data_IF_976722392378
#
_entry.id   IF_976722392378
#
_cell.length_a   1.000
_cell.length_b   1.000
_cell.length_c   1.000
_cell.angle_alpha   90.00
_cell.angle_beta   90.00
_cell.angle_gamma   90.00
#
_symmetry.space_group_name_H-M   'P 1'
#
loop_
_entity.id
_entity.type
_entity.pdbx_description
1 polymer ?
#
# COMPACT_ATOMS: atom_id res chain seq x y z
N UNK A 1 13.12 -7.03 28.52
CA UNK A 1 12.78 -6.37 27.18
C UNK A 1 13.21 -6.73 25.54
N UNK A 2 11.83 -6.66 24.89
CA UNK A 2 12.24 -7.40 23.40
C UNK A 2 13.41 -6.33 22.76
N UNK A 3 14.43 -6.55 22.22
CA UNK A 3 14.96 -5.23 21.11
C UNK A 3 14.78 -5.67 19.78
N UNK A 4 14.34 -4.06 18.88
CA UNK A 4 13.85 -3.89 17.66
C UNK A 4 15.16 -5.00 16.66
N UNK A 5 14.59 -5.96 15.73
CA UNK A 5 15.30 -6.50 14.73
C UNK A 5 16.04 -5.31 14.03
N UNK A 6 16.75 -5.11 13.68
CA UNK A 6 16.99 -4.07 12.26
C UNK A 6 16.94 -5.11 10.96
N UNK A 7 17.37 -6.02 11.11
CA UNK A 7 17.42 -6.87 9.58
C UNK A 7 15.85 -6.45 9.44
N UNK A 8 14.92 -6.86 10.70
CA UNK A 8 13.38 -7.00 9.61
C UNK A 8 12.58 -5.49 9.81
N UNK A 9 13.53 -4.18 9.81
CA UNK A 9 13.38 -2.91 9.78
C UNK A 9 12.44 -2.59 10.69
N UNK A 10 12.23 -3.19 12.23
CA UNK A 10 11.42 -2.82 13.07
C UNK A 10 11.72 -1.03 13.67
N UNK A 11 10.50 -0.62 13.55
CA UNK A 11 10.38 0.66 14.39
C UNK A 11 8.82 0.75 15.14
N UNK A 12 9.25 0.83 16.12
CA UNK A 12 7.96 0.44 17.58
C UNK A 12 6.95 1.92 17.26
N UNK A 13 6.02 2.58 17.05
CA UNK A 13 5.38 3.78 17.12
C UNK A 13 4.99 3.47 18.89
N UNK A 14 5.79 4.72 19.31
CA UNK A 14 5.49 5.02 20.32
C UNK A 14 4.11 5.56 21.37
N UNK A 15 3.84 6.80 20.27
CA UNK A 15 3.46 7.96 21.22
C UNK A 15 1.35 7.45 20.68
N UNK A 16 0.88 7.25 21.50
CA UNK A 16 -0.63 6.64 22.16
C UNK A 16 -1.27 7.38 21.38
N UNK A 17 -1.32 9.06 21.26
CA UNK A 17 -2.33 9.35 20.45
C UNK A 17 -2.71 9.76 18.82
N UNK A 18 -1.22 9.17 18.08
CA UNK A 18 -1.04 8.49 17.08
C UNK A 18 -1.43 7.47 16.71
N UNK A 19 -1.45 6.65 17.33
CA UNK A 19 -1.59 5.31 17.25
C UNK A 19 -3.75 4.98 17.28
N UNK A 20 -3.79 6.21 18.46
CA UNK A 20 -5.54 6.10 17.95
C UNK A 20 -5.87 7.02 16.70
N UNK A 21 -5.20 8.11 16.31
CA UNK A 21 -5.55 8.84 15.36
C UNK A 21 -5.52 7.71 14.07
N UNK A 22 -4.45 6.84 13.58
CA UNK A 22 -4.06 5.72 12.73
C UNK A 22 -5.42 4.94 12.92
N UNK A 23 -5.94 4.69 14.24
CA UNK A 23 -6.94 3.43 14.31
C UNK A 23 -8.45 4.27 13.70
N UNK A 24 -8.82 5.48 13.98
CA UNK A 24 -9.52 6.11 13.98
C UNK A 24 -9.73 6.46 12.42
N UNK A 25 -9.10 6.68 11.41
CA UNK A 25 -8.56 6.48 9.99
C UNK A 25 -9.38 5.08 9.55
N UNK A 26 -9.23 4.30 10.14
CA UNK A 26 -9.89 2.72 9.82
C UNK A 26 -11.18 2.55 9.93
N UNK A 27 -12.05 3.89 10.35
CA UNK A 27 -13.51 3.55 10.39
C UNK A 27 -13.89 2.67 10.94
N UNK A 28 -13.44 2.64 12.02
CA UNK A 28 -13.75 0.28 12.17
C UNK A 28 -15.12 0.41 13.14
N UNK A 29 -16.08 -0.58 12.97
CA UNK A 29 -17.08 -0.78 13.79
C UNK A 29 -17.10 -2.02 14.62
N UNK A 30 -17.85 -2.64 14.92
CA UNK A 30 -17.93 -3.89 15.83
C UNK A 30 -18.55 -5.21 14.64
N UNK A 31 -18.74 -4.52 13.52
CA UNK A 31 -19.11 -5.66 12.55
C UNK A 31 -17.57 -5.61 11.20
N UNK A 32 -17.03 -4.98 11.50
CA UNK A 32 -15.39 -5.29 10.89
C UNK A 32 -14.79 -5.90 10.59
N UNK A 33 -13.92 -6.74 10.29
CA UNK A 33 -12.86 -7.29 10.48
C UNK A 33 -11.68 -6.80 10.08
N UNK A 34 -10.81 -6.56 10.63
CA UNK A 34 -9.68 -5.88 10.08
C UNK A 34 -8.09 -6.65 10.22
N UNK A 35 -7.45 -6.54 9.18
CA UNK A 35 -6.19 -7.34 8.96
C UNK A 35 -5.02 -6.08 9.52
N UNK A 36 -4.05 -6.39 10.44
CA UNK A 36 -3.22 -5.58 10.91
C UNK A 36 -1.64 -6.56 10.35
N UNK A 37 -0.95 -5.25 9.63
CA UNK A 37 -0.05 -6.58 9.14
C UNK A 37 1.61 -6.41 9.93
N UNK A 38 2.51 -6.86 10.68
CA UNK A 38 3.46 -6.40 11.45
C UNK A 38 2.61 -5.95 12.70
N UNK A 39 1.78 -6.22 13.84
CA UNK A 39 1.47 -5.63 15.27
C UNK A 39 2.79 -4.90 16.09
N UNK A 40 3.84 -5.85 15.58
CA UNK A 40 5.11 -5.54 16.21
C UNK A 40 4.59 -5.85 17.90
N UNK A 41 4.74 -5.01 19.18
CA UNK A 41 4.50 -4.68 19.89
C UNK A 41 3.09 -4.97 20.73
N UNK A 42 1.86 -4.34 19.68
CA UNK A 42 0.68 -5.02 20.12
C UNK A 42 -0.39 -3.49 20.62
N UNK A 43 1.10 -2.09 20.30
CA UNK A 43 0.20 -1.45 20.33
C UNK A 43 -0.71 -0.50 19.76
N UNK A 44 -0.70 -0.86 18.67
CA UNK A 44 -1.63 -0.31 17.36
C UNK A 44 -2.93 -1.24 17.51
N UNK A 45 -2.65 -2.77 17.48
CA UNK A 45 -3.45 -3.71 17.70
C UNK A 45 -4.45 -3.84 18.83
N UNK A 46 -3.75 -3.23 19.99
CA UNK A 46 -4.92 -3.01 20.69
C UNK A 46 -6.03 -1.75 20.63
N UNK A 47 -5.55 -0.49 19.78
CA UNK A 47 -6.38 -0.21 19.69
C UNK A 47 -7.55 -0.54 18.50
N UNK A 48 -6.83 -1.17 17.86
CA UNK A 48 -8.17 -2.17 16.95
C UNK A 48 -9.02 -2.98 17.16
N UNK A 49 -8.59 -3.67 18.04
CA UNK A 49 -9.28 -4.51 19.40
C UNK A 49 -10.78 -3.38 19.89
N UNK A 50 -10.25 -2.34 20.70
CA UNK A 50 -11.08 -1.65 20.97
C UNK A 50 -12.74 -1.23 19.94
N UNK A 51 -12.20 -1.40 18.64
CA UNK A 51 -13.15 -0.67 17.78
C UNK A 51 -13.69 -1.91 16.30
N UNK A 52 -12.72 -3.16 16.26
CA UNK A 52 -13.07 -3.86 15.42
C UNK A 52 -13.93 -4.91 15.67
N UNK A 53 -14.70 -5.24 15.90
CA UNK A 53 -15.55 -7.05 15.11
C UNK A 53 -14.44 -8.30 15.33
N UNK A 54 -13.52 -8.01 14.73
CA UNK A 54 -12.56 -9.24 14.23
C UNK A 54 -11.09 -8.48 14.22
N UNK A 55 -9.85 -8.70 14.95
CA UNK A 55 -8.53 -8.50 14.80
C UNK A 55 -7.63 -9.40 14.03
N UNK A 56 -7.55 -9.49 12.47
CA UNK A 56 -6.26 -10.47 12.31
C UNK A 56 -5.00 -10.15 12.00
N UNK A 57 -3.99 -10.09 13.16
CA UNK A 57 -2.54 -9.95 13.41
C UNK A 57 -1.79 -10.68 12.75
N UNK A 58 -1.76 -10.28 11.35
CA UNK A 58 -0.16 -11.53 10.82
C UNK A 58 1.47 -11.10 11.46
N UNK A 59 1.93 -11.61 12.09
CA UNK A 59 3.32 -11.18 12.36
C UNK A 59 4.42 -12.19 11.73
N UNK A 60 5.38 -11.78 11.43
CA UNK A 60 6.56 -12.19 10.86
C UNK A 60 7.51 -13.20 11.84
N UNK A 61 8.17 -12.15 12.94
CA UNK A 61 8.53 -12.31 13.74
C UNK A 61 7.76 -13.22 15.00
N UNK A 62 8.85 -14.73 14.94
CA UNK A 62 7.74 -15.30 15.82
C UNK A 62 7.79 -14.97 17.27
N UNK A 63 9.24 -14.12 17.50
CA UNK A 63 8.94 -13.88 19.37
C UNK A 63 7.48 -13.07 19.44
N UNK A 64 7.59 -11.80 18.22
CA UNK A 64 6.48 -10.73 18.44
C UNK A 64 5.12 -11.51 18.47
N UNK A 65 4.71 -12.65 17.51
CA UNK A 65 3.45 -13.00 17.25
C UNK A 65 3.53 -14.16 18.68
N UNK A 66 3.66 -15.09 19.27
CA UNK A 66 3.37 -15.71 20.48
C UNK A 66 3.07 -14.77 21.30
N UNK A 67 3.78 -13.79 21.53
CA UNK A 67 3.82 -12.59 23.07
C UNK A 67 2.44 -11.79 22.76
N UNK A 68 1.74 -11.76 21.38
CA UNK A 68 1.39 -10.71 21.42
C UNK A 68 -0.16 -10.43 22.10
N UNK A 69 -0.99 -11.63 21.76
CA UNK A 69 -1.83 -11.57 22.58
C UNK A 69 -1.76 -11.23 24.15
N UNK A 70 -0.63 -11.72 24.87
CA UNK A 70 -0.39 -11.54 26.33
C UNK A 70 -0.45 -9.73 26.18
N UNK A 71 0.55 -9.30 25.52
CA UNK A 71 0.97 -7.74 25.48
C UNK A 71 -0.30 -6.89 25.45
N UNK A 72 -1.17 -7.53 24.27
CA UNK A 72 -2.79 -6.30 24.15
C UNK A 72 -3.46 -6.95 25.34
N UNK A 73 -3.53 -7.80 26.33
CA UNK A 73 -3.84 -7.99 27.16
C UNK A 73 -3.68 -7.12 28.40
N UNK A 74 -2.33 -6.82 28.32
CA UNK A 74 -1.95 -6.00 29.25
C UNK A 74 -1.91 -4.51 28.90
N UNK A 75 -2.16 -3.64 27.89
CA UNK A 75 -2.58 -2.69 27.04
C UNK A 75 -3.73 -2.45 27.02
N UNK A 76 -4.72 -3.32 26.98
CA UNK A 76 -6.00 -3.13 27.59
C UNK A 76 -6.90 -3.16 28.63
N UNK A 77 -5.64 -4.04 29.23
CA UNK A 77 -6.40 -4.59 31.32
C UNK A 77 -7.37 -5.88 31.11
N UNK A 78 -6.96 -6.35 30.58
CA UNK A 78 -8.36 -7.46 29.89
C UNK A 78 -7.52 -8.44 28.43
N UNK A 79 -7.99 -9.96 28.54
CA UNK A 79 -7.83 -10.40 27.21
C UNK A 79 -8.82 -9.59 26.22
N UNK A 80 -8.01 -10.13 25.01
CA UNK A 80 -8.96 -9.57 23.81
C UNK A 80 -9.55 -10.59 22.84
N UNK A 81 -11.07 -10.84 23.06
CA UNK A 81 -11.60 -11.60 22.98
C UNK A 81 -12.02 -11.65 21.27
N UNK A 82 -11.66 -10.53 20.39
CA UNK A 82 -11.48 -10.97 18.92
C UNK A 82 -10.03 -10.95 18.81
N UNK A 83 -9.19 -11.28 19.18
CA UNK A 83 -7.72 -10.68 18.12
C UNK A 83 -7.78 -12.39 17.56
N UNK A 84 -7.20 -12.49 16.26
CA UNK A 84 -6.30 -13.84 15.95
C UNK A 84 -5.31 -13.40 15.88
N UNK A 85 -4.32 -13.87 16.34
CA UNK A 85 -2.46 -13.59 16.24
C UNK A 85 -1.84 -14.75 15.21
N UNK A 86 -1.68 -14.19 13.96
CA UNK A 86 -1.47 -15.48 12.96
C UNK A 86 0.67 -15.68 12.96
N UNK A 87 1.23 -16.14 12.91
CA UNK A 87 2.63 -16.25 12.90
C UNK A 87 2.62 -16.45 11.07
N UNK A 88 3.36 -15.52 10.39
CA UNK A 88 3.39 -15.67 8.59
C UNK A 88 3.42 -14.58 7.70
N UNK A 89 4.31 -14.70 6.99
CA UNK A 89 5.20 -13.98 6.20
C UNK A 89 3.71 -13.24 5.38
N UNK A 90 3.13 -11.98 5.10
CA UNK A 90 2.69 -11.37 4.65
C UNK A 90 2.27 -11.86 3.36
N UNK A 91 3.29 -12.00 3.18
CA UNK A 91 3.58 -12.45 1.37
C UNK A 91 3.00 -13.69 1.32
N UNK A 92 3.25 -14.49 2.15
CA UNK A 92 2.62 -15.41 1.65
C UNK A 92 0.79 -16.06 2.70
N UNK A 93 0.43 -14.98 3.12
CA UNK A 93 -0.65 -15.01 3.83
C UNK A 93 -2.06 -15.10 3.00
N UNK A 94 -2.60 -15.59 2.69
CA UNK A 94 -3.87 -16.34 2.28
C UNK A 94 -5.17 -14.83 2.42
N UNK A 95 -5.03 -13.76 1.65
CA UNK A 95 -6.21 -12.78 1.73
C UNK A 95 -7.48 -13.24 1.37
N UNK A 96 -7.43 -14.34 0.68
CA UNK A 96 -9.11 -14.77 0.45
C UNK A 96 -9.43 -15.67 1.28
N UNK A 97 -8.92 -16.17 2.21
CA UNK A 97 -8.91 -16.62 3.80
C UNK A 97 -9.88 -15.34 4.47
N UNK A 98 -9.94 -14.10 4.42
CA UNK A 98 -10.62 -12.58 4.68
C UNK A 98 -11.91 -13.08 3.83
N UNK A 99 -12.64 -12.25 5.19
CA UNK A 99 -13.88 -12.00 4.77
C UNK A 99 -14.39 -10.74 3.77
N UNK A 100 -14.94 -10.93 2.76
CA UNK A 100 -15.15 -9.98 1.64
C UNK A 100 -15.38 -8.42 2.82
N UNK A 101 -14.51 -7.35 1.85
CA UNK A 101 -15.20 -6.35 2.87
C UNK A 101 -13.99 -5.68 3.74
N UNK A 102 -13.10 -6.78 4.33
CA UNK A 102 -12.05 -6.26 5.43
C UNK A 102 -11.42 -5.24 5.46
N UNK A 103 -11.21 -4.62 6.29
CA UNK A 103 -10.24 -3.49 6.25
C UNK A 103 -8.58 -3.47 6.90
N UNK A 104 -7.97 -2.78 6.10
CA UNK A 104 -6.29 -2.94 6.42
C UNK A 104 -5.93 -1.89 7.40
N UNK A 105 -5.52 -1.98 8.80
CA UNK A 105 -4.70 -1.10 9.18
C UNK A 105 -3.54 -1.31 10.02
N UNK A 106 -2.27 -0.80 9.50
CA UNK A 106 -1.14 -1.10 9.78
C UNK A 106 0.04 -0.40 10.08
N UNK A 107 0.57 -0.49 10.44
CA UNK A 107 2.27 0.29 10.73
C UNK A 107 3.43 -1.02 10.21
N UNK A 108 3.70 -0.85 8.47
CA UNK A 108 4.37 -1.82 8.37
C UNK A 108 5.69 -1.73 8.36
N UNK A 109 6.77 -2.54 7.34
CA UNK A 109 8.26 -2.63 7.46
C UNK A 109 8.54 -1.54 6.20
N UNK A 110 9.71 -0.40 6.20
CA UNK A 110 9.57 0.36 5.24
C UNK A 110 10.07 -0.40 3.55
N UNK A 111 10.70 -1.63 3.77
CA UNK A 111 11.20 -2.09 3.04
C UNK A 111 10.32 -3.18 2.19
N UNK A 112 8.58 -3.34 2.45
CA UNK A 112 8.19 -4.16 1.93
C UNK A 112 6.74 -3.41 1.57
N UNK A 113 6.84 -1.88 1.48
CA UNK A 113 5.63 -1.36 1.57
C UNK A 113 5.04 -1.25 -0.01
N UNK A 114 6.02 -1.32 -1.39
CA UNK A 114 5.91 -1.69 -2.61
C UNK A 114 5.14 -2.94 -2.51
N UNK A 115 5.49 -4.27 -2.27
CA UNK A 115 5.13 -5.51 -2.02
C UNK A 115 3.61 -5.48 -1.33
N UNK A 116 3.68 -5.58 -0.85
CA UNK A 116 2.45 -5.06 0.03
C UNK A 116 1.26 -3.95 -0.89
N UNK A 117 1.68 -3.65 -0.67
CA UNK A 117 0.65 -2.59 -1.66
C UNK A 117 0.19 -2.97 -2.74
N UNK A 118 1.15 -3.87 -3.68
CA UNK A 118 1.15 -4.96 -4.85
C UNK A 118 0.07 -5.93 -4.37
N UNK A 119 0.57 -6.98 -3.13
CA UNK A 119 -0.63 -7.75 -2.86
C UNK A 119 -1.84 -7.55 -2.40
N UNK A 120 -2.08 -6.60 -1.82
CA UNK A 120 -3.43 -5.99 -1.48
C UNK A 120 -4.24 -5.57 -2.67
N UNK A 121 -3.78 -4.81 -3.44
CA UNK A 121 -4.53 -4.54 -4.77
C UNK A 121 -4.61 -5.16 -6.28
N UNK A 122 -3.37 -6.09 -5.94
CA UNK A 122 -3.75 -6.72 -7.14
C UNK A 122 -4.33 -8.29 -6.28
N UNK A 123 -4.81 -8.46 -5.33
CA UNK A 123 -6.12 -9.90 -5.39
C UNK A 123 -7.13 -9.63 -5.55
N UNK A 124 -7.82 -11.00 -5.02
CA UNK A 124 -9.63 -11.31 -5.72
C UNK A 124 -10.28 -10.31 -4.84
N UNK A 125 -9.54 -10.76 -3.32
CA UNK A 125 -10.30 -10.18 -2.31
C UNK A 125 -9.79 -8.94 -2.18
N UNK A 126 -9.83 -7.66 -2.53
CA UNK A 126 -8.75 -6.41 -1.84
C UNK A 126 -9.97 -5.55 -0.78
N UNK A 127 -8.96 -5.62 0.25
CA UNK A 127 -9.44 -4.50 1.26
C UNK A 127 -10.79 -3.09 0.88
N UNK A 128 -11.42 -3.29 1.66
CA UNK A 128 -12.40 -1.97 1.20
C UNK A 128 -11.93 -0.49 1.57
N UNK A 129 -10.95 -1.03 2.55
CA UNK A 129 -9.97 0.88 3.35
C UNK A 129 -9.30 0.28 3.35
N UNK A 130 -7.94 0.53 3.44
CA UNK A 130 -6.34 0.47 3.70
C UNK A 130 -5.84 1.75 4.48
N UNK A 131 -5.10 1.86 5.93
CA UNK A 131 -5.00 2.97 6.63
C UNK A 131 -3.29 2.08 6.56
N UNK A 132 -2.19 3.00 6.13
CA UNK A 132 -1.20 2.34 6.22
C UNK A 132 0.35 3.54 6.17
N UNK A 133 0.35 3.22 7.73
CA UNK A 133 1.28 4.10 7.73
C UNK A 133 2.92 3.69 6.95
N UNK A 134 3.47 4.92 5.87
CA UNK A 134 4.42 4.42 5.50
C UNK A 134 5.91 5.62 5.61
N UNK A 135 7.01 5.62 4.91
CA UNK A 135 7.59 6.51 4.87
C UNK A 135 6.88 8.05 4.06
N UNK A 136 7.26 9.08 4.31
CA UNK A 136 6.36 10.35 4.14
C UNK A 136 6.57 10.80 2.47
N UNK A 137 8.01 10.27 1.73
CA UNK A 137 8.26 10.17 0.31
C UNK A 137 7.37 9.24 -0.21
N UNK A 138 7.26 7.80 0.14
CA UNK A 138 5.98 7.03 -0.23
C UNK A 138 4.75 7.10 -0.20
N UNK A 139 4.26 7.77 0.64
CA UNK A 139 2.80 8.17 1.09
C UNK A 139 2.92 9.65 0.10
N UNK A 140 3.52 10.07 0.09
CA UNK A 140 3.45 11.49 -0.89
C UNK A 140 3.58 11.05 -2.73
N UNK A 141 4.44 9.56 -2.51
CA UNK A 141 4.47 8.87 -4.25
C UNK A 141 3.28 8.30 -4.26
N UNK A 142 2.54 7.53 -3.32
CA UNK A 142 0.79 6.68 -3.34
C UNK A 142 -0.15 7.96 -3.66
N UNK A 143 -0.11 9.17 -3.48
CA UNK A 143 -1.20 10.27 -3.62
C UNK A 143 -0.65 11.32 -4.74
N UNK A 144 0.09 10.92 -5.53
CA UNK A 144 1.00 11.58 -6.38
C UNK A 144 -0.71 12.18 -7.70
N UNK A 145 -0.31 13.08 -7.90
CA UNK A 145 -0.92 13.32 -9.67
C UNK A 145 -0.54 13.43 -11.02
N UNK A 146 -0.80 13.84 -12.02
CA UNK A 146 -0.30 13.78 -13.36
C UNK A 146 1.37 14.54 -12.89
N UNK A 147 2.02 14.46 -13.52
CA UNK A 147 3.36 15.30 -12.83
C UNK A 147 4.48 14.34 -12.45
N UNK A 148 4.15 13.85 -11.57
CA UNK A 148 4.81 13.40 -10.65
C UNK A 148 4.34 11.83 -10.37
N UNK A 149 3.64 11.29 -11.23
CA UNK A 149 3.52 9.47 -11.08
C UNK A 149 3.77 8.31 -11.32
N UNK A 150 4.12 7.59 -10.37
CA UNK A 150 5.02 6.54 -10.54
C UNK A 150 4.48 5.22 -11.17
N UNK A 151 4.71 4.28 -11.27
CA UNK A 151 3.88 2.88 -11.34
C UNK A 151 3.68 2.38 -10.17
N UNK A 152 3.74 2.12 -8.56
CA UNK A 152 3.52 2.58 -8.06
C UNK A 152 2.10 3.15 -7.44
N UNK A 153 2.20 4.34 -7.95
CA UNK A 153 0.80 5.08 -7.84
C UNK A 153 -0.43 4.67 -8.44
N UNK A 154 0.01 4.22 -9.70
CA UNK A 154 -0.92 3.71 -10.75
C UNK A 154 -1.31 2.62 -10.49
N UNK A 155 -0.59 1.95 -9.81
CA UNK A 155 -0.84 0.11 -9.60
C UNK A 155 -1.92 0.52 -8.33
N UNK A 156 -1.78 0.94 -7.34
CA UNK A 156 -2.92 1.53 -6.46
C UNK A 156 -4.03 2.26 -6.72
N UNK A 157 -3.58 3.41 -7.51
CA UNK A 157 -5.22 4.61 -8.06
C UNK A 157 -5.49 4.02 -8.93
N UNK A 158 -5.28 2.63 -9.34
CA UNK A 158 -6.58 2.11 -10.17
C UNK A 158 -7.89 1.25 -9.09
N UNK A 159 -7.27 1.00 -8.67
CA UNK A 159 -8.36 0.45 -7.32
C UNK A 159 -8.84 0.88 -6.46
N UNK A 160 -7.90 2.20 -5.77
CA UNK A 160 -8.57 3.11 -4.74
C UNK A 160 -8.63 4.36 -4.80
N UNK A 161 -8.94 5.44 -4.28
CA UNK A 161 -8.96 6.39 -4.18
C UNK A 161 -7.79 7.00 -2.83
N UNK A 162 -7.03 7.59 -3.10
CA UNK A 162 -5.78 7.84 -1.93
C UNK A 162 -5.61 8.97 -1.55
N UNK A 163 -5.87 9.03 -0.27
CA UNK A 163 -5.74 10.34 0.63
C UNK A 163 -5.06 10.58 1.80
N UNK A 164 -3.99 11.38 2.09
CA UNK A 164 -3.14 11.88 2.84
C UNK A 164 -3.10 11.96 4.18
N UNK A 165 -3.21 11.12 5.12
CA UNK A 165 -3.71 11.20 6.79
C UNK A 165 -2.23 12.19 7.05
N UNK A 166 -2.00 12.24 8.66
CA UNK A 166 -1.17 12.83 9.43
C UNK A 166 0.26 12.43 9.04
N UNK A 167 0.91 13.35 9.65
CA UNK A 167 2.40 13.48 9.64
C UNK A 167 3.26 12.57 10.64
N UNK A 168 3.94 11.69 10.79
CA UNK A 168 4.44 11.33 12.02
C UNK A 168 5.85 11.21 12.11
N UNK A 169 6.37 12.39 13.03
CA UNK A 169 7.63 12.71 13.18
C UNK A 169 8.56 11.33 13.24
N UNK A 170 9.56 10.85 13.21
CA UNK A 170 10.43 10.41 13.48
C UNK A 170 10.84 9.74 14.93
N UNK A 171 10.83 10.66 15.94
CA UNK A 171 11.28 10.94 17.16
C UNK A 171 10.16 9.85 18.11
N UNK A 172 8.97 9.92 17.68
CA UNK A 172 7.68 9.13 17.92
C UNK A 172 8.07 7.73 17.91
N UNK A 173 8.71 7.25 17.34
CA UNK A 173 9.08 5.50 16.72
C UNK A 173 10.55 5.23 17.47
N UNK A 174 10.46 3.84 18.55
CA UNK A 174 11.59 3.19 19.10
C UNK A 174 12.01 1.90 18.45
N UNK A 175 13.14 1.59 17.48
CA UNK A 175 14.10 2.82 17.72
C UNK A 175 13.70 3.70 16.45
N UNK A 176 14.45 4.92 16.42
CA UNK A 176 13.92 6.23 15.97
C UNK A 176 14.36 5.94 14.27
N UNK A 177 13.61 6.35 13.29
CA UNK A 177 13.74 5.69 11.55
C UNK A 177 14.70 7.43 10.88
N UNK A 178 15.46 7.11 10.03
CA UNK A 178 15.79 7.84 9.35
C UNK A 178 15.37 9.07 8.94
N UNK A 179 13.80 8.90 8.82
CA UNK A 179 13.06 9.80 7.81
C UNK A 179 11.31 9.81 8.88
N UNK A 180 10.84 10.48 8.43
CA UNK A 180 9.62 11.22 9.15
C UNK A 180 8.43 9.89 8.10
N UNK A 181 7.67 9.81 8.80
CA UNK A 181 5.93 8.57 8.06
C UNK A 181 5.02 9.65 8.17
N UNK A 182 4.00 9.22 6.91
CA UNK A 182 2.55 9.67 6.84
C UNK A 182 1.93 8.34 6.81
N UNK A 183 0.96 9.02 7.06
CA UNK A 183 -0.56 8.19 7.00
C UNK A 183 -0.76 8.09 5.78
N UNK A 184 -1.26 6.98 4.65
CA UNK A 184 -1.81 6.83 3.53
C UNK A 184 -3.12 6.01 3.82
N UNK A 185 -4.52 6.99 3.26
CA UNK A 185 -5.82 6.45 3.30
C UNK A 185 -6.48 6.16 2.34
N UNK A 186 -6.63 4.52 1.88
CA UNK A 186 -6.88 4.15 0.45
C UNK A 186 -8.28 3.65 0.34
N UNK A 187 -9.59 4.41 -0.33
CA UNK A 187 -10.44 3.74 -0.19
C UNK A 187 -10.87 2.77 -1.59
N UNK A 188 -11.15 1.59 -1.50
CA UNK A 188 -11.55 0.52 -2.52
C UNK A 188 -12.53 1.59 -3.59
N UNK A 189 -11.91 1.73 -4.74
CA UNK A 189 -13.22 2.24 -5.84
C UNK A 189 -14.56 0.85 -6.07
N UNK A 190 -15.43 1.40 -6.26
CA UNK A 190 -16.77 0.30 -6.70
C UNK A 190 -16.48 0.04 -7.80
N UNK A 191 -15.73 0.48 -8.83
CA UNK A 191 -15.43 0.06 -10.57
C UNK A 191 -13.57 0.55 -10.25
N UNK A 192 -13.08 -0.15 -10.51
CA UNK A 192 -11.30 -0.11 -11.12
C UNK A 192 -11.38 0.66 -12.63
N UNK A 193 -11.00 1.77 -12.52
CA UNK A 193 -10.57 2.56 -13.31
C UNK A 193 -10.41 2.08 -14.87
N UNK A 194 -9.51 0.74 -14.94
CA UNK A 194 -9.28 -0.16 -16.09
C UNK A 194 -9.85 -1.65 -15.68
N UNK A 195 -10.66 -2.16 -16.51
CA UNK A 195 -11.54 -3.67 -17.06
C UNK A 195 -10.49 -4.76 -16.42
N UNK A 196 -10.89 -6.03 -15.92
CA UNK A 196 -10.07 -6.95 -15.58
C UNK A 196 -8.87 -7.46 -16.54
N UNK A 197 -10.15 -7.54 -18.06
CA UNK A 197 -9.20 -7.91 -18.86
C UNK A 197 -8.47 -7.28 -19.55
N UNK A 198 -7.96 -5.67 -19.29
CA UNK A 198 -7.65 -5.07 -19.80
C UNK A 198 -5.53 -4.85 -18.67
N UNK A 199 -6.02 -5.35 -17.93
CA UNK A 199 -4.60 -4.82 -17.06
C UNK A 199 -3.37 -5.65 -17.28
N UNK A 200 -3.24 -6.75 -17.96
CA UNK A 200 -1.90 -7.69 -17.99
C UNK A 200 -1.49 -6.42 -19.24
N UNK A 201 -2.40 -5.86 -20.22
CA UNK A 201 -1.63 -5.16 -20.94
C UNK A 201 -1.38 -3.92 -20.79
N UNK A 202 -2.43 -3.14 -20.10
CA UNK A 202 -2.45 -1.88 -19.28
C UNK A 202 -0.85 -1.84 -18.40
N UNK A 203 -0.46 -2.81 -17.53
CA UNK A 203 0.68 -2.70 -17.16
C UNK A 203 2.25 -3.25 -17.46
N UNK A 204 2.13 -3.79 -18.59
CA UNK A 204 2.75 -4.14 -19.99
C UNK A 204 3.34 -2.63 -20.20
N UNK A 205 2.10 -1.45 -21.01
CA UNK A 205 2.63 -0.60 -21.69
C UNK A 205 3.44 0.42 -20.72
N UNK A 206 2.74 0.45 -19.16
CA UNK A 206 3.28 1.30 -18.04
C UNK A 206 4.12 0.88 -18.25
N UNK A 207 4.71 -0.44 -17.39
CA UNK A 207 6.05 -0.91 -17.48
C UNK A 207 7.08 -0.43 -18.35
N UNK A 208 6.99 -0.18 -19.48
CA UNK A 208 7.50 0.20 -21.04
C UNK A 208 7.84 1.64 -20.94
N UNK A 209 6.81 2.20 -20.70
CA UNK A 209 7.06 3.75 -20.23
C UNK A 209 8.05 4.16 -19.23
N UNK A 210 8.01 3.30 -18.22
CA UNK A 210 8.88 3.84 -16.83
C UNK A 210 9.80 3.06 -16.65
N UNK A 211 10.56 2.11 -17.74
CA UNK A 211 11.81 1.66 -17.40
C UNK A 211 12.82 2.52 -17.91
N UNK A 212 12.55 3.46 -18.24
CA UNK A 212 13.76 4.96 -18.57
C UNK A 212 13.04 5.96 -17.80
N UNK A 213 13.09 6.24 -15.85
CA UNK A 213 12.62 7.65 -15.94
C UNK A 213 12.95 9.08 -16.09
N UNK A 214 14.00 8.71 -16.68
CA UNK A 214 14.38 10.42 -16.31
C UNK A 214 14.08 10.81 -18.27
N UNK A 215 13.85 9.70 -18.92
CA UNK A 215 13.90 9.81 -20.70
C UNK A 215 12.37 10.23 -20.84
N UNK A 216 12.35 11.17 -21.96
CA UNK A 216 11.14 10.76 -22.91
C UNK A 216 10.51 9.97 -23.30
N UNK A 217 8.90 10.03 -23.25
CA UNK A 217 8.28 8.69 -23.33
C UNK A 217 8.70 8.07 -24.38
N UNK A 218 8.66 8.28 -25.80
CA UNK A 218 9.22 8.23 -26.91
C UNK A 218 10.50 7.14 -26.50
N UNK A 219 11.55 7.50 -26.51
CA UNK A 219 12.75 6.65 -25.87
C UNK A 219 12.45 5.61 -25.14
N UNK A 220 11.82 5.29 -23.87
CA UNK A 220 11.19 4.92 -23.18
C UNK A 220 10.26 3.78 -23.27
N UNK A 221 9.52 3.90 -24.51
CA UNK A 221 8.25 3.22 -24.13
C UNK A 221 8.78 1.83 -25.90
N UNK A 222 9.67 2.98 -27.01
CA UNK A 222 10.47 2.09 -28.15
C UNK A 222 11.64 1.11 -27.34
N UNK A 223 12.05 1.58 -26.11
CA UNK A 223 12.85 0.53 -25.54
C UNK A 223 11.96 -0.44 -25.03
N UNK A 224 11.14 -0.29 -24.14
CA UNK A 224 10.03 -1.13 -23.38
C UNK A 224 8.98 -1.95 -23.99
N UNK A 225 8.63 -1.23 -25.29
CA UNK A 225 8.10 -2.12 -26.08
C UNK A 225 8.79 -3.04 -27.32
N UNK A 226 9.96 -2.90 -27.11
CA UNK A 226 11.31 -3.75 -28.15
C UNK A 226 10.84 -3.23 -29.80
N UNK A 227 9.89 -1.84 -29.82
CA UNK A 227 9.78 -1.46 -31.17
C UNK A 227 10.27 -0.06 -31.31
N UNK A 228 10.51 0.44 -33.00
CA UNK A 228 10.92 1.38 -33.58
C UNK A 228 10.20 2.39 -32.72
N UNK A 229 11.43 3.87 -32.74
CA UNK A 229 11.09 5.10 -32.61
C UNK A 229 9.78 5.72 -33.59
N UNK A 230 9.81 5.14 -34.82
CA UNK A 230 8.46 5.54 -35.68
C UNK A 230 7.12 5.00 -35.49
N UNK A 231 7.28 3.57 -34.88
CA UNK A 231 6.03 2.92 -34.60
C UNK A 231 5.76 3.33 -33.04
N UNK A 232 6.59 3.72 -32.44
CA UNK A 232 6.24 4.36 -31.31
C UNK A 232 5.82 5.78 -31.24
N UNK A 233 6.26 6.69 -32.06
CA UNK A 233 5.63 7.81 -32.45
C UNK A 233 3.99 7.92 -33.28
N UNK A 234 4.18 6.99 -34.02
CA UNK A 234 2.89 6.62 -34.47
C UNK A 234 1.77 5.83 -33.13
N UNK A 235 2.20 5.37 -32.29
CA UNK A 235 1.26 5.21 -31.19
C UNK A 235 1.48 6.27 -30.96
N UNK A 236 1.74 6.75 -30.21
CA UNK A 236 1.95 8.02 -29.52
C UNK A 236 1.06 8.79 -29.73
N UNK A 237 1.12 9.04 -31.28
CA UNK A 237 0.11 9.76 -32.16
C UNK A 237 -1.25 9.56 -31.92
N UNK A 238 -1.70 8.33 -32.28
CA UNK A 238 -3.10 7.16 -32.16
C UNK A 238 -3.80 7.94 -31.11
N UNK A 239 -2.90 7.23 -29.52
CA UNK A 239 -3.27 7.93 -28.47
C UNK A 239 -3.50 9.38 -28.01
N UNK A 240 -3.11 10.11 -29.15
CA UNK A 240 -3.31 11.91 -28.72
C UNK A 240 -1.77 12.37 -27.41
N UNK A 241 -0.91 11.97 -27.32
CA UNK A 241 -0.09 12.07 -26.47
C UNK A 241 1.50 12.44 -27.01
N UNK A 242 1.45 13.69 -26.47
CA UNK A 242 3.06 14.37 -27.07
C UNK A 242 3.97 13.22 -26.55
N UNK A 243 4.98 13.18 -27.70
CA UNK A 243 6.11 12.18 -27.44
C UNK A 243 7.24 12.86 -26.43
N UNK A 244 6.83 14.06 -26.14
CA UNK A 244 8.12 14.66 -25.87
C UNK A 244 7.91 14.55 -23.98
N UNK A 245 6.86 13.86 -23.69
CA UNK A 245 6.45 14.03 -22.33
C UNK A 245 7.13 13.21 -21.73
N UNK A 246 6.94 12.89 -20.28
CA UNK A 246 7.86 11.52 -19.65
C UNK A 246 7.10 10.63 -19.16
N UNK A 247 6.89 9.60 -18.57
CA UNK A 247 5.99 8.55 -18.17
C UNK A 247 5.37 9.22 -17.20
N UNK A 248 6.01 9.57 -15.85
CA UNK A 248 4.76 10.44 -14.86
C UNK A 248 4.11 11.58 -14.95
N UNK A 249 4.40 12.23 -15.78
CA UNK A 249 3.25 13.31 -16.66
C UNK A 249 1.97 12.58 -17.10
N UNK A 250 1.91 11.47 -17.67
CA UNK A 250 0.80 10.87 -17.68
C UNK A 250 -0.03 10.50 -17.22
N UNK A 251 -1.66 11.17 -17.07
CA UNK A 251 -2.88 10.25 -16.25
C UNK A 251 -2.62 8.79 -16.50
N UNK A 252 -3.75 8.17 -15.64
CA UNK A 252 -4.46 7.27 -15.89
C UNK A 252 -5.15 7.00 -17.16
N UNK A 253 -5.70 7.91 -17.61
CA UNK A 253 -6.44 8.00 -18.94
C UNK A 253 -5.93 8.04 -20.12
N UNK A 254 -4.52 8.92 -20.17
CA UNK A 254 -3.55 8.73 -20.78
C UNK A 254 -2.92 7.86 -21.40
N UNK A 255 -2.76 6.47 -20.27
CA UNK A 255 -1.45 5.15 -20.12
C UNK A 255 -2.92 3.98 -20.64
N UNK A 256 -4.72 4.41 -20.13
CA UNK A 256 -5.58 3.75 -21.06
C UNK A 256 -5.50 3.99 -22.31
N UNK A 257 -5.52 5.06 -23.03
CA UNK A 257 -5.81 5.70 -24.33
C UNK A 257 -4.49 5.08 -25.28
N UNK A 258 -3.24 5.10 -24.31
CA UNK A 258 -1.92 4.07 -25.07
C UNK A 258 -1.61 2.85 -24.98
N UNK A 259 -3.04 1.95 -24.16
CA UNK A 259 -2.80 0.61 -23.99
C UNK A 259 -3.75 0.19 -25.33
N UNK A 260 -4.90 0.81 -25.55
CA UNK A 260 -6.08 0.38 -26.43
C UNK A 260 -5.41 0.36 -27.98
N UNK A 261 -3.98 0.97 -28.08
CA UNK A 261 -3.66 1.60 -29.59
C UNK A 261 -2.23 0.45 -29.46
N UNK A 262 -1.63 0.08 -28.08
CA UNK A 262 -0.68 -0.72 -28.13
C UNK A 262 -1.17 -2.27 -28.11
N UNK A 263 -1.16 -2.83 -29.35
CA UNK A 263 -1.60 -4.02 -29.67
C UNK A 263 -0.31 -5.34 -29.56
#
# INVERSE_FOLDING_TARGET
>A
MIRAKKELGQNFLCDRSTLSTIADYGELTARDTVLEIGPGLGALTAQLCRRAGRVVAVEYDRVLAEQLAGRVAELMGGQPANLESVRADIMDYDLEALPANYKVVANIPYYLTSKIMEKLWASANQPSLAVILVQREVAQRLAATPGQLSLLAISVQLFARVELGVKVPAELFDPVPKVDSQVVIMHRRSDPLIPAAELEQFFTVCRAGFCQRRKKLLSSLALGLRTTKAETARLLQLADIDPNRRAQELSIADWQRLTKVTK
#
